data_IF_748241117574
#
_entry.id   IF_748241117574
#
_cell.length_a   1.000
_cell.length_b   1.000
_cell.length_c   1.000
_cell.angle_alpha   90.00
_cell.angle_beta   90.00
_cell.angle_gamma   90.00
#
_symmetry.space_group_name_H-M   'P 1'
#
loop_
_entity.id
_entity.type
_entity.pdbx_description
1 polymer ?
#
# COMPACT_ATOMS: atom_id res chain seq x y z
N UNK A 1 -12.15 41.97 1.92
CA UNK A 1 -12.07 41.76 3.17
C UNK A 1 -11.54 40.25 3.63
N UNK A 2 -10.39 39.99 4.39
CA UNK A 2 -9.82 38.68 4.81
C UNK A 2 -9.94 37.20 4.40
N UNK A 3 -8.72 37.27 3.64
CA UNK A 3 -8.52 36.17 2.99
C UNK A 3 -7.82 35.29 4.02
N UNK A 4 -8.38 34.36 4.87
CA UNK A 4 -8.07 33.62 5.43
C UNK A 4 -7.38 32.13 5.20
N UNK A 5 -5.77 32.22 5.06
CA UNK A 5 -4.95 31.13 4.36
C UNK A 5 -4.57 30.31 5.66
N UNK A 6 -5.76 29.28 5.43
CA UNK A 6 -5.05 28.57 6.40
C UNK A 6 -3.39 27.85 5.47
N UNK A 7 -2.19 28.76 6.37
CA UNK A 7 -1.44 27.74 6.02
C UNK A 7 -0.80 26.87 7.15
N UNK A 8 -1.28 25.49 6.73
CA UNK A 8 -0.76 23.97 7.74
C UNK A 8 0.73 24.16 8.03
N UNK A 9 1.81 25.02 7.52
CA UNK A 9 2.35 25.05 8.38
C UNK A 9 2.48 25.81 9.26
N UNK A 10 2.11 27.05 9.34
CA UNK A 10 2.11 27.43 10.91
C UNK A 10 1.46 27.27 11.91
N UNK A 11 0.40 25.83 11.33
CA UNK A 11 -0.52 25.60 12.24
C UNK A 11 -0.04 23.99 13.12
N UNK A 12 1.16 23.71 12.50
CA UNK A 12 2.17 23.09 13.05
C UNK A 12 3.16 23.86 14.14
N UNK A 13 3.16 24.74 14.32
CA UNK A 13 3.53 25.37 15.87
C UNK A 13 2.69 25.27 16.81
N UNK A 14 1.53 25.96 16.61
CA UNK A 14 0.46 26.07 17.14
C UNK A 14 -0.28 24.45 17.91
N UNK A 15 0.22 23.36 17.57
CA UNK A 15 -0.48 22.12 17.75
C UNK A 15 0.71 21.71 19.06
N UNK A 16 2.19 22.36 19.06
CA UNK A 16 2.87 22.23 20.33
C UNK A 16 2.13 21.96 21.66
N UNK A 17 1.17 23.34 21.83
CA UNK A 17 1.15 23.72 22.82
C UNK A 17 -0.11 22.69 23.96
N UNK A 18 -1.01 21.79 23.30
CA UNK A 18 -0.71 20.45 24.08
C UNK A 18 0.08 19.83 24.16
N UNK A 19 1.08 19.06 25.21
CA UNK A 19 2.05 18.54 25.28
C UNK A 19 1.70 16.97 24.88
N UNK A 20 1.96 16.64 23.54
CA UNK A 20 1.63 16.11 22.88
C UNK A 20 2.50 14.29 24.13
N UNK A 21 1.68 13.45 24.07
CA UNK A 21 2.27 12.52 24.64
C UNK A 21 3.42 11.75 24.13
N UNK A 22 4.47 11.92 24.23
CA UNK A 22 5.58 11.42 23.45
C UNK A 22 5.39 9.67 23.74
N UNK A 23 5.43 9.17 22.98
CA UNK A 23 5.86 7.49 23.54
C UNK A 23 7.12 7.70 24.29
N UNK A 24 7.13 7.17 25.22
CA UNK A 24 8.02 6.66 26.15
C UNK A 24 9.85 6.28 25.41
N UNK A 25 10.80 6.46 25.60
CA UNK A 25 11.86 6.35 25.11
C UNK A 25 11.72 4.14 25.53
N UNK A 26 12.03 3.60 24.71
CA UNK A 26 12.25 1.97 25.16
C UNK A 26 13.00 1.60 26.24
N UNK A 27 13.79 1.90 26.68
CA UNK A 27 14.57 1.85 28.08
C UNK A 27 13.61 2.28 29.25
N UNK A 28 12.55 3.11 29.05
CA UNK A 28 11.96 3.37 30.31
C UNK A 28 10.39 2.97 29.62
N UNK A 29 9.74 1.81 29.06
CA UNK A 29 8.34 1.45 28.86
C UNK A 29 8.54 -0.11 29.82
N UNK A 30 7.42 0.42 30.53
CA UNK A 30 7.53 -0.73 31.68
C UNK A 30 6.18 -2.47 31.24
N UNK A 31 6.24 -2.06 29.02
CA UNK A 31 5.37 -3.21 29.13
C UNK A 31 3.69 -3.16 29.62
N UNK A 32 2.92 -3.92 28.67
CA UNK A 32 1.24 -4.23 29.18
C UNK A 32 1.65 -5.77 29.22
N UNK A 33 0.82 -6.21 30.12
CA UNK A 33 0.01 -7.42 30.51
C UNK A 33 -0.40 -8.10 28.90
N UNK A 34 -0.61 -9.00 28.42
CA UNK A 34 -0.93 -9.79 27.38
C UNK A 34 -1.93 -10.93 27.98
N UNK A 35 -3.08 -10.96 28.39
CA UNK A 35 -3.90 -12.44 28.64
C UNK A 35 -4.11 -12.84 27.45
N UNK A 36 -3.89 -14.69 27.82
CA UNK A 36 -5.04 -15.60 26.14
C UNK A 36 -6.52 -15.22 26.76
N UNK A 37 -6.56 -15.22 25.26
CA UNK A 37 -7.95 -14.86 24.93
C UNK A 37 -8.73 -16.11 23.90
N UNK A 38 -8.50 -16.49 22.77
CA UNK A 38 -8.91 -17.11 22.15
C UNK A 38 -8.29 -19.03 22.14
N UNK A 39 -6.71 -18.90 22.82
CA UNK A 39 -5.82 -19.52 22.93
C UNK A 39 -5.70 -20.08 24.33
N UNK A 40 -6.71 -19.48 25.53
CA UNK A 40 -6.94 -20.42 26.36
C UNK A 40 -6.43 -21.84 26.74
N UNK A 41 -7.57 -22.38 25.62
CA UNK A 41 -8.01 -23.90 25.85
C UNK A 41 -6.39 -24.48 25.08
N UNK A 42 -5.42 -23.86 24.35
CA UNK A 42 -4.66 -24.50 23.78
C UNK A 42 -3.91 -25.60 24.85
N UNK A 43 -3.25 -26.78 24.35
CA UNK A 43 -2.81 -27.54 25.10
C UNK A 43 -1.46 -27.15 25.45
N UNK A 44 -0.29 -27.83 26.22
CA UNK A 44 0.75 -27.35 26.64
C UNK A 44 1.62 -27.58 25.77
N UNK A 45 2.42 -27.00 25.03
CA UNK A 45 3.08 -26.86 23.86
C UNK A 45 2.66 -27.22 22.11
N UNK A 46 1.58 -27.02 22.24
CA UNK A 46 0.41 -26.81 21.02
C UNK A 46 0.63 -25.20 20.71
N UNK A 47 0.34 -24.83 19.63
CA UNK A 47 -0.40 -23.63 18.70
C UNK A 47 -1.27 -23.52 18.05
N UNK A 48 -1.75 -22.17 17.94
CA UNK A 48 -3.21 -21.79 17.01
C UNK A 48 -3.10 -23.00 15.69
N UNK A 49 -1.47 -23.12 15.23
CA UNK A 49 -1.59 -23.58 13.87
C UNK A 49 -1.43 -24.90 13.84
N UNK A 50 -2.06 -25.79 14.58
CA UNK A 50 -1.50 -27.36 15.03
C UNK A 50 -3.28 -28.22 15.14
N UNK A 51 -4.13 -26.64 15.62
CA UNK A 51 -5.85 -26.29 15.84
C UNK A 51 -6.51 -26.67 14.23
N UNK A 52 -5.63 -26.00 13.32
CA UNK A 52 -5.92 -26.41 11.98
C UNK A 52 -5.46 -27.41 10.97
N UNK A 53 -6.92 -27.20 10.33
CA UNK A 53 -6.99 -28.56 9.36
C UNK A 53 -6.35 -28.58 8.27
N UNK A 54 -5.48 -28.57 7.74
CA UNK A 54 -4.75 -28.89 6.33
C UNK A 54 -5.16 -29.64 5.70
N UNK A 55 -5.11 -28.86 3.95
CA UNK A 55 -5.16 -29.66 2.69
C UNK A 55 -3.70 -29.14 1.13
N UNK A 56 -3.24 -29.97 1.03
CA UNK A 56 -2.79 -29.73 -0.18
C UNK A 56 -3.46 -29.41 -1.58
N UNK A 57 -3.04 -28.24 -2.18
CA UNK A 57 -4.14 -27.80 -3.18
C UNK A 57 -2.75 -27.31 -4.50
N UNK A 58 -3.32 -27.79 -5.69
CA UNK A 58 -2.47 -27.20 -6.66
C UNK A 58 -3.40 -25.55 -6.83
N UNK A 59 -3.03 -24.63 -7.15
CA UNK A 59 -3.20 -23.03 -7.32
C UNK A 59 -2.74 -23.17 -8.96
N UNK A 60 -4.15 -22.79 -9.42
CA UNK A 60 -3.83 -22.21 -11.25
C UNK A 60 -4.62 -21.10 -11.06
N UNK A 61 -4.42 -20.25 -12.33
CA UNK A 61 -4.90 -18.95 -12.48
C UNK A 61 -4.81 -19.24 -14.04
N UNK A 62 -6.18 -19.32 -14.95
CA UNK A 62 -6.15 -19.00 -16.09
C UNK A 62 -6.49 -17.58 -16.88
N UNK A 63 -6.19 -17.84 -18.38
CA UNK A 63 -7.34 -17.08 -19.32
C UNK A 63 -8.58 -17.68 -19.73
N UNK A 64 -9.48 -16.68 -19.93
CA UNK A 64 -11.12 -17.17 -20.42
C UNK A 64 -10.36 -18.22 -21.74
N UNK A 65 -9.37 -17.61 -22.38
CA UNK A 65 -8.92 -18.83 -23.61
C UNK A 65 -8.45 -20.18 -23.55
N UNK A 66 -8.26 -20.75 -21.82
CA UNK A 66 -7.88 -21.60 -21.18
C UNK A 66 -6.37 -21.47 -21.08
N UNK A 67 -5.66 -20.78 -21.38
CA UNK A 67 -3.87 -20.86 -21.06
C UNK A 67 -3.87 -20.59 -19.80
N UNK A 68 -2.96 -20.72 -19.05
CA UNK A 68 -2.32 -21.34 -17.30
C UNK A 68 -1.51 -19.84 -17.60
N UNK A 69 -1.75 -18.81 -16.39
CA UNK A 69 -0.76 -17.62 -16.77
C UNK A 69 -0.15 -18.00 -15.54
N UNK A 70 -0.36 -18.82 -14.13
CA UNK A 70 -0.09 -18.99 -12.86
C UNK A 70 -0.41 -20.53 -12.66
N UNK A 71 0.52 -21.07 -12.41
CA UNK A 71 0.85 -22.70 -11.63
C UNK A 71 1.54 -22.89 -10.40
N UNK A 72 1.00 -23.14 -8.90
CA UNK A 72 1.89 -23.92 -8.25
C UNK A 72 1.19 -25.30 -7.84
N UNK A 73 1.99 -26.14 -7.33
CA UNK A 73 1.22 -27.28 -6.61
C UNK A 73 1.89 -27.56 -5.11
N UNK A 74 1.35 -28.52 -4.54
CA UNK A 74 1.62 -28.41 -3.00
C UNK A 74 1.48 -27.38 -2.18
N UNK A 75 0.29 -26.54 -2.80
CA UNK A 75 0.27 -25.38 -1.86
C UNK A 75 -1.05 -25.69 -0.09
N UNK A 76 -0.34 -25.49 0.84
CA UNK A 76 -1.07 -26.27 1.83
C UNK A 76 -1.74 -25.11 2.65
N UNK A 77 -2.97 -25.34 2.55
CA UNK A 77 -3.83 -23.83 2.72
C UNK A 77 -5.37 -24.74 3.86
N UNK A 78 -5.77 -23.84 5.17
CA UNK A 78 -6.89 -24.67 5.73
C UNK A 78 -8.22 -25.31 4.72
N UNK A 79 -8.43 -26.46 5.31
CA UNK A 79 -9.51 -27.13 4.93
C UNK A 79 -10.49 -26.15 4.20
N UNK A 80 -11.15 -25.56 5.02
CA UNK A 80 -12.44 -24.74 4.58
C UNK A 80 -12.19 -23.45 3.78
N UNK A 81 -10.92 -22.98 3.14
CA UNK A 81 -10.65 -21.97 2.31
C UNK A 81 -11.43 -22.30 0.89
N UNK A 82 -11.67 -21.84 0.23
CA UNK A 82 -11.79 -21.99 -0.95
C UNK A 82 -11.00 -22.08 -2.06
N UNK A 83 -10.77 -22.85 -3.69
CA UNK A 83 -10.11 -22.78 -4.39
C UNK A 83 -9.75 -21.14 -4.92
N UNK A 84 -10.62 -20.51 -4.64
CA UNK A 84 -10.54 -18.96 -5.52
C UNK A 84 -9.26 -18.62 -4.41
N UNK A 85 -9.60 -18.51 -3.06
CA UNK A 85 -8.51 -18.38 -2.01
C UNK A 85 -7.69 -18.43 -2.15
N UNK A 86 -7.20 -19.89 -2.07
CA UNK A 86 -5.94 -20.82 -2.61
C UNK A 86 -4.75 -20.29 -4.13
N UNK A 87 -5.67 -19.87 -5.05
CA UNK A 87 -5.16 -19.53 -6.41
C UNK A 87 -4.82 -18.06 -6.15
N UNK A 88 -5.13 -17.11 -5.24
CA UNK A 88 -5.15 -15.94 -4.81
C UNK A 88 -3.92 -15.47 -3.41
N UNK A 89 -4.01 -16.40 -2.87
CA UNK A 89 -2.95 -16.45 -1.90
C UNK A 89 -1.57 -16.77 -2.34
N UNK A 90 -1.21 -18.01 -3.03
CA UNK A 90 -0.32 -18.44 -3.99
C UNK A 90 0.24 -17.24 -4.55
N UNK A 91 -0.72 -16.85 -6.06
CA UNK A 91 -0.26 -15.91 -6.89
C UNK A 91 -0.01 -14.34 -6.24
N UNK A 92 -0.25 -13.77 -5.25
CA UNK A 92 -0.30 -12.54 -4.85
C UNK A 92 0.97 -12.22 -3.21
N UNK A 93 0.23 -13.24 -2.27
CA UNK A 93 1.16 -13.00 -1.23
C UNK A 93 1.70 -13.69 -0.80
N UNK A 94 1.87 -15.46 -1.16
CA UNK A 94 3.34 -16.12 -0.71
C UNK A 94 4.39 -15.27 -1.78
N UNK A 95 5.76 -14.97 -1.11
CA UNK A 95 6.78 -14.84 -1.42
C UNK A 95 8.00 -15.91 -1.35
N UNK A 96 8.98 -14.93 -2.22
CA UNK A 96 9.78 -15.96 -2.73
C UNK A 96 9.64 -16.10 -4.34
N UNK A 97 10.38 -16.79 -5.27
CA UNK A 97 10.44 -17.00 -6.61
C UNK A 97 9.47 -18.08 -6.68
N UNK A 98 8.70 -18.44 -7.94
CA UNK A 98 8.42 -19.47 -7.98
C UNK A 98 9.49 -20.61 -8.74
N UNK A 99 9.44 -22.06 -8.05
CA UNK A 99 10.60 -22.55 -8.36
C UNK A 99 11.45 -22.60 -7.19
N UNK A 100 12.13 -21.63 -6.26
CA UNK A 100 12.84 -21.24 -5.68
C UNK A 100 12.78 -21.87 -4.60
N UNK A 101 14.02 -22.56 -3.69
CA UNK A 101 13.85 -23.19 -2.12
C UNK A 101 12.99 -21.87 -1.30
N UNK A 102 13.49 -21.04 -1.35
CA UNK A 102 12.42 -19.42 -0.57
C UNK A 102 11.08 -19.43 -1.13
N UNK A 103 10.66 -20.01 -1.80
CA UNK A 103 9.19 -19.99 -2.32
C UNK A 103 8.32 -20.25 -1.40
N UNK A 104 7.76 -19.60 -0.35
CA UNK A 104 6.58 -19.80 0.22
C UNK A 104 5.49 -20.72 -0.35
N UNK A 105 4.73 -22.26 -0.03
CA UNK A 105 4.01 -23.29 0.01
C UNK A 105 2.64 -22.97 0.41
N UNK A 106 2.94 -22.62 2.19
CA UNK A 106 1.96 -22.73 2.86
C UNK A 106 1.46 -21.78 3.46
N UNK A 107 0.32 -21.27 3.68
CA UNK A 107 -0.54 -20.35 4.89
C UNK A 107 -0.23 -20.42 5.99
N UNK A 108 0.64 -21.25 6.69
CA UNK A 108 0.91 -21.37 7.43
C UNK A 108 1.76 -20.35 7.82
N UNK A 109 3.02 -20.83 6.92
CA UNK A 109 4.45 -19.99 6.29
C UNK A 109 4.10 -18.81 6.28
N UNK A 110 3.07 -18.16 5.44
CA UNK A 110 2.73 -16.68 5.21
C UNK A 110 2.70 -15.80 6.55
N UNK A 111 1.37 -17.14 7.25
CA UNK A 111 1.47 -16.11 8.73
C UNK A 111 2.26 -16.22 9.32
N UNK A 112 3.08 -17.30 9.71
CA UNK A 112 4.47 -17.40 10.31
C UNK A 112 5.26 -16.10 10.23
N UNK A 113 5.65 -15.65 9.26
CA UNK A 113 6.41 -14.30 8.93
C UNK A 113 5.74 -13.58 9.50
N UNK A 114 4.48 -13.16 8.94
CA UNK A 114 4.27 -11.89 8.96
C UNK A 114 4.02 -11.61 10.81
N UNK A 115 3.64 -12.97 12.08
CA UNK A 115 3.20 -12.72 13.17
C UNK A 115 4.12 -12.30 13.70
N UNK A 116 5.26 -13.97 13.45
CA UNK A 116 6.86 -13.72 14.08
C UNK A 116 6.90 -12.64 14.14
N UNK A 117 7.43 -11.48 12.76
CA UNK A 117 7.91 -10.23 13.00
C UNK A 117 7.28 -9.50 13.56
N UNK A 118 6.19 -9.58 13.86
CA UNK A 118 5.30 -8.40 14.30
C UNK A 118 6.11 -8.46 15.69
N UNK A 119 5.39 -9.60 16.37
CA UNK A 119 5.53 -10.28 18.09
C UNK A 119 7.07 -9.96 18.22
N UNK A 120 8.35 -10.09 17.56
CA UNK A 120 9.65 -9.92 17.77
C UNK A 120 9.58 -8.25 17.95
N UNK A 121 9.08 -7.35 16.62
CA UNK A 121 8.86 -6.11 17.35
C UNK A 121 8.71 -5.72 18.08
N UNK A 122 7.33 -5.86 19.00
CA UNK A 122 6.86 -6.05 20.22
C UNK A 122 7.44 -5.92 21.51
N UNK A 123 8.57 -7.62 21.42
CA UNK A 123 9.32 -7.50 22.46
C UNK A 123 10.55 -6.69 22.70
N UNK A 124 11.08 -6.73 20.89
CA UNK A 124 12.13 -5.38 21.04
C UNK A 124 11.85 -4.02 21.37
N UNK A 125 10.63 -3.70 21.19
CA UNK A 125 10.30 -2.38 21.61
C UNK A 125 9.64 -2.96 22.85
N UNK A 126 9.80 -3.45 23.96
CA UNK A 126 9.52 -3.89 24.85
C UNK A 126 7.87 -3.11 25.40
N UNK A 127 7.17 -3.23 24.58
CA UNK A 127 6.04 -3.44 24.39
C UNK A 127 5.44 -4.25 25.25
N UNK A 128 5.66 -5.58 25.63
CA UNK A 128 5.48 -6.44 26.51
C UNK A 128 5.86 -6.49 27.85
N UNK A 129 5.21 -6.45 28.88
CA UNK A 129 5.52 -6.57 30.03
C UNK A 129 6.05 -8.12 30.77
N UNK A 130 6.10 -9.17 30.04
CA UNK A 130 7.16 -10.35 30.26
C UNK A 130 7.11 -11.10 28.94
N UNK A 131 8.19 -11.55 28.56
CA UNK A 131 8.18 -12.63 27.14
C UNK A 131 6.86 -13.56 26.91
N UNK A 132 6.35 -13.92 28.38
CA UNK A 132 5.05 -14.79 27.85
C UNK A 132 4.09 -14.11 27.91
N UNK A 133 3.89 -13.00 28.17
CA UNK A 133 2.58 -11.51 27.27
C UNK A 133 3.09 -10.99 26.00
N UNK A 134 4.14 -11.59 25.34
CA UNK A 134 4.70 -11.07 24.16
C UNK A 134 4.23 -12.77 23.12
N UNK A 135 4.64 -13.67 24.08
CA UNK A 135 4.31 -15.53 23.14
C UNK A 135 2.75 -15.34 23.33
N UNK A 136 1.77 -14.78 24.29
CA UNK A 136 0.19 -14.80 24.28
C UNK A 136 0.20 -14.12 22.82
N UNK A 137 0.50 -12.95 22.55
CA UNK A 137 0.05 -11.96 21.68
C UNK A 137 0.27 -12.84 20.70
N UNK A 138 1.84 -13.35 20.48
CA UNK A 138 1.94 -14.04 19.03
C UNK A 138 0.90 -14.89 19.14
N UNK A 139 0.42 -16.10 19.86
CA UNK A 139 -0.76 -17.22 19.60
C UNK A 139 -1.69 -15.79 19.39
N UNK A 140 -2.33 -15.59 20.11
CA UNK A 140 -3.91 -14.58 19.55
C UNK A 140 -3.94 -13.98 18.22
N UNK A 141 -2.51 -13.13 17.98
CA UNK A 141 -2.76 -12.96 16.48
C UNK A 141 -2.36 -13.71 15.39
N UNK A 142 -1.87 -14.72 15.60
CA UNK A 142 -1.77 -16.11 14.77
C UNK A 142 -3.33 -16.28 14.72
N UNK A 143 -3.71 -17.13 15.96
CA UNK A 143 -5.46 -17.25 15.93
C UNK A 143 -6.18 -16.74 14.87
N UNK A 144 -6.14 -15.53 15.32
CA UNK A 144 -6.96 -14.52 14.25
C UNK A 144 -6.64 -14.18 12.70
N UNK A 145 -5.40 -14.75 12.38
CA UNK A 145 -5.46 -14.48 10.97
C UNK A 145 -5.57 -15.93 10.65
N UNK A 146 -5.46 -16.86 11.04
CA UNK A 146 -5.50 -18.39 10.39
C UNK A 146 -7.39 -19.14 10.75
N UNK A 147 -7.78 -18.36 11.47
CA UNK A 147 -9.29 -18.24 11.70
C UNK A 147 -10.23 -17.17 10.98
N UNK A 148 -9.12 -16.39 10.05
CA UNK A 148 -10.03 -15.21 9.52
C UNK A 148 -11.03 -13.99 10.17
N UNK A 149 -10.65 -13.86 11.66
CA UNK A 149 -11.42 -12.96 12.40
C UNK A 149 -10.72 -11.75 12.26
N UNK A 150 -10.01 -11.35 11.77
CA UNK A 150 -9.67 -10.74 10.93
C UNK A 150 -7.97 -10.62 10.12
N UNK A 151 -7.82 -9.43 9.05
CA UNK A 151 -7.01 -9.28 8.25
C UNK A 151 -6.33 -8.24 8.08
N UNK A 152 -5.08 -8.07 7.91
CA UNK A 152 -3.98 -7.14 7.60
C UNK A 152 -4.09 -6.60 6.13
N UNK A 153 -3.85 -5.29 6.15
CA UNK A 153 -3.91 -4.52 4.34
C UNK A 153 -3.03 -5.52 3.89
N UNK A 154 -3.00 -5.43 2.38
CA UNK A 154 -2.19 -6.23 1.73
C UNK A 154 -0.50 -5.68 1.58
N UNK A 155 0.07 -4.56 1.75
CA UNK A 155 1.16 -4.28 2.02
C UNK A 155 1.86 -4.84 3.45
N UNK A 156 0.98 -5.30 4.40
CA UNK A 156 1.71 -5.67 5.39
C UNK A 156 2.29 -6.94 5.20
N UNK A 157 1.29 -8.50 4.38
CA UNK A 157 1.76 -9.43 3.62
C UNK A 157 2.38 -9.39 2.59
N UNK A 158 2.69 -8.47 1.92
CA UNK A 158 3.27 -8.32 0.91
C UNK A 158 5.36 -8.02 1.62
N UNK A 159 5.48 -7.46 3.02
CA UNK A 159 6.33 -6.98 2.87
C UNK A 159 6.97 -7.06 4.73
N UNK A 160 6.28 -7.28 5.53
CA UNK A 160 6.63 -7.99 7.15
C UNK A 160 7.27 -9.10 7.10
N UNK A 161 8.46 -9.21 7.13
CA UNK A 161 9.39 -10.46 7.86
C UNK A 161 9.92 -11.02 6.58
N UNK A 162 10.15 -10.15 5.35
CA UNK A 162 11.02 -10.56 4.07
C UNK A 162 12.40 -9.70 4.26
N UNK A 163 13.25 -10.71 3.77
CA UNK A 163 14.79 -10.43 4.20
C UNK A 163 15.29 -9.64 3.22
N UNK A 164 14.23 -8.87 2.43
CA UNK A 164 15.04 -7.80 1.37
C UNK A 164 15.02 -6.46 2.20
N UNK A 165 15.82 -6.04 1.93
CA UNK A 165 15.38 -4.72 2.37
C UNK A 165 14.36 -4.04 1.24
N UNK A 166 13.01 -3.38 2.50
CA UNK A 166 11.83 -3.22 1.99
C UNK A 166 11.72 -1.69 2.55
N UNK A 167 11.21 -0.91 1.96
CA UNK A 167 10.91 0.85 2.21
C UNK A 167 11.03 1.35 1.56
N UNK A 168 10.23 2.63 1.65
CA UNK A 168 10.92 3.96 1.10
C UNK A 168 9.90 5.21 2.07
N UNK A 169 10.75 6.48 2.40
CA UNK A 169 9.77 8.12 2.84
C UNK A 169 10.88 8.13 4.40
N UNK A 170 10.35 8.10 5.19
CA UNK A 170 10.76 8.63 6.47
C UNK A 170 9.98 7.55 7.67
N UNK A 171 10.73 7.59 8.48
CA UNK A 171 10.68 6.70 9.96
C UNK A 171 10.72 7.74 11.51
N UNK A 172 10.11 7.94 11.74
CA UNK A 172 10.78 8.28 13.29
C UNK A 172 11.56 7.58 14.24
N UNK A 173 12.50 8.30 14.21
CA UNK A 173 13.73 7.88 14.91
C UNK A 173 13.22 8.31 16.23
N UNK A 174 13.27 7.53 17.93
CA UNK A 174 13.23 7.03 18.57
C UNK A 174 13.99 7.45 19.45
N UNK A 175 15.49 7.91 18.97
CA UNK A 175 16.64 8.39 19.81
C UNK A 175 16.86 9.58 19.45
N UNK A 176 16.44 10.43 18.65
CA UNK A 176 16.84 11.54 17.96
C UNK A 176 15.51 12.59 18.42
N UNK A 177 14.39 12.08 18.17
CA UNK A 177 12.77 12.33 18.56
C UNK A 177 12.53 12.84 17.34
N UNK A 178 13.05 12.82 16.43
CA UNK A 178 13.04 13.37 14.81
C UNK A 178 12.81 12.29 13.79
N UNK A 179 11.90 12.96 12.49
CA UNK A 179 11.53 12.58 11.74
C UNK A 179 12.70 12.22 10.81
N UNK A 180 13.29 11.37 10.55
CA UNK A 180 14.50 10.93 9.50
C UNK A 180 14.17 10.10 7.87
N UNK A 181 14.64 10.37 7.14
CA UNK A 181 14.66 9.92 5.51
C UNK A 181 15.51 8.31 6.16
N UNK A 182 14.20 7.27 5.55
CA UNK A 182 14.91 5.90 5.73
C UNK A 182 16.36 5.57 4.43
N UNK A 183 17.42 5.11 5.11
CA UNK A 183 18.28 5.26 4.31
C UNK A 183 18.07 4.22 3.42
N UNK A 184 18.63 3.74 2.21
CA UNK A 184 18.15 2.71 1.05
C UNK A 184 18.28 1.24 1.79
N UNK A 185 19.91 1.05 2.56
CA UNK A 185 19.83 -0.55 2.97
C UNK A 185 19.33 -0.44 4.34
N UNK A 186 18.44 0.35 4.67
CA UNK A 186 17.91 -0.10 5.88
C UNK A 186 16.18 -1.08 5.62
N UNK A 187 16.02 -2.33 6.87
CA UNK A 187 14.75 -2.90 6.48
C UNK A 187 14.13 -1.99 7.54
N UNK A 188 12.98 -1.54 6.73
CA UNK A 188 11.71 -1.01 7.31
C UNK A 188 10.97 -0.80 6.38
N UNK A 189 10.00 -2.64 6.39
CA UNK A 189 9.16 -2.75 5.48
C UNK A 189 8.13 -1.26 5.49
N UNK A 190 7.50 -1.04 4.11
CA UNK A 190 6.38 -0.34 3.96
C UNK A 190 4.96 -1.10 4.24
N UNK A 191 4.15 -0.87 4.96
CA UNK A 191 3.10 -1.81 5.50
C UNK A 191 1.85 -1.23 5.53
N UNK A 192 1.76 0.12 5.47
CA UNK A 192 0.92 1.02 4.88
C UNK A 192 0.33 0.89 3.66
N UNK A 193 -1.24 0.84 3.42
CA UNK A 193 -1.60 1.03 2.10
C UNK A 193 -2.51 2.40 1.59
N UNK A 194 -2.07 3.49 2.65
CA UNK A 194 -3.09 4.47 2.00
C UNK A 194 -1.84 6.22 2.69
N UNK A 195 -1.31 6.53 1.36
CA UNK A 195 -0.72 7.79 1.85
C UNK A 195 -1.47 9.01 1.64
N UNK A 196 -1.33 10.43 1.96
CA UNK A 196 -1.56 11.51 1.53
C UNK A 196 -0.43 12.12 0.70
N UNK A 197 0.21 12.81 0.02
CA UNK A 197 0.90 13.22 -0.52
C UNK A 197 0.81 15.37 -1.14
N UNK A 198 1.33 15.86 -0.37
CA UNK A 198 0.75 17.36 -0.55
C UNK A 198 1.94 17.74 -2.08
N UNK A 199 1.31 18.40 -3.01
CA UNK A 199 2.59 19.18 -4.08
C UNK A 199 2.80 20.88 -4.00
N UNK A 200 3.36 21.46 -4.15
CA UNK A 200 3.67 23.00 -4.49
C UNK A 200 3.66 23.26 -5.84
N UNK A 201 3.79 24.98 -6.36
CA UNK A 201 3.22 24.92 -7.22
C UNK A 201 4.34 26.06 -7.96
N UNK A 202 5.58 24.28 -8.29
CA UNK A 202 6.30 24.43 -9.13
C UNK A 202 7.40 22.93 -9.15
N UNK A 203 8.02 23.06 -10.36
CA UNK A 203 8.26 21.96 -11.25
C UNK A 203 9.23 20.88 -10.49
N UNK A 204 9.73 21.04 -9.35
CA UNK A 204 10.50 20.63 -8.55
C UNK A 204 9.69 19.76 -7.79
N UNK A 205 8.42 20.16 -7.05
CA UNK A 205 8.10 19.21 -5.95
C UNK A 205 7.01 18.80 -7.11
N UNK A 206 6.53 18.55 -8.02
CA UNK A 206 6.14 18.30 -9.19
C UNK A 206 6.29 16.76 -9.39
N UNK A 207 7.44 16.76 -9.50
CA UNK A 207 8.66 16.31 -10.12
C UNK A 207 8.81 15.12 -8.76
N UNK A 208 8.89 15.64 -8.06
CA UNK A 208 9.29 14.70 -6.42
C UNK A 208 8.36 14.04 -6.38
N UNK A 209 6.68 14.76 -6.59
CA UNK A 209 5.84 13.78 -6.60
C UNK A 209 5.33 12.86 -7.17
N UNK A 210 5.51 12.64 -8.19
CA UNK A 210 5.90 11.33 -9.24
C UNK A 210 6.78 10.33 -8.92
N UNK A 211 8.50 10.81 -8.02
CA UNK A 211 8.91 10.07 -7.66
C UNK A 211 8.25 8.94 -6.37
N UNK A 212 8.09 10.38 -5.32
CA UNK A 212 7.34 9.85 -4.40
C UNK A 212 6.22 8.48 -4.76
N UNK A 213 5.42 9.21 -5.26
CA UNK A 213 3.97 7.98 -5.81
C UNK A 213 4.64 7.11 -6.51
N UNK A 214 5.34 7.28 -7.08
CA UNK A 214 6.49 6.07 -8.05
C UNK A 214 6.98 4.47 -6.80
N UNK A 215 7.64 5.33 -6.01
CA UNK A 215 7.98 4.78 -4.99
C UNK A 215 7.19 4.31 -4.17
N UNK A 216 6.26 4.54 -3.60
CA UNK A 216 4.73 4.05 -2.90
C UNK A 216 4.18 2.85 -3.53
N UNK A 217 3.44 3.38 -4.58
CA UNK A 217 3.18 1.52 -5.35
C UNK A 217 4.24 0.91 -5.88
N UNK A 218 5.31 0.83 -6.37
CA UNK A 218 6.18 -0.01 -5.76
C UNK A 218 6.30 -0.61 -4.52
N UNK A 219 6.12 -0.45 -3.65
CA UNK A 219 6.12 -1.05 -2.24
C UNK A 219 4.10 -1.60 -1.94
N UNK A 220 3.65 -1.23 -3.03
CA UNK A 220 2.25 -2.19 -2.47
C UNK A 220 1.58 -0.54 -1.54
N UNK A 221 1.50 0.21 -2.03
CA UNK A 221 0.82 1.41 -1.40
C UNK A 221 -0.15 2.28 -2.53
N UNK A 222 -0.98 2.65 -2.16
CA UNK A 222 -2.12 3.74 -3.06
C UNK A 222 -1.39 4.87 -2.03
N UNK A 223 -1.92 6.40 -3.52
CA UNK A 223 -1.53 7.76 -2.90
C UNK A 223 -3.12 8.50 -3.23
N UNK A 224 -2.92 9.59 -2.80
CA UNK A 224 -4.02 10.69 -2.97
C UNK A 224 -3.39 11.67 -3.02
N UNK A 225 -3.43 12.89 -3.65
CA UNK A 225 -2.96 14.01 -3.86
C UNK A 225 -4.04 15.27 -4.23
N UNK A 226 -4.21 16.36 -3.58
CA UNK A 226 -4.93 17.17 -3.69
C UNK A 226 -4.23 18.58 -4.86
N UNK A 227 -4.13 18.61 -6.34
CA UNK A 227 -3.77 19.61 -7.47
C UNK A 227 -3.98 20.85 -7.06
N UNK A 228 -5.07 21.42 -6.26
CA UNK A 228 -5.63 22.44 -6.05
C UNK A 228 -4.56 23.44 -6.28
N UNK A 229 -3.35 23.00 -5.29
CA UNK A 229 -2.06 23.99 -5.46
C UNK A 229 -1.62 24.67 -6.87
N UNK A 230 -1.31 23.90 -7.78
CA UNK A 230 -1.11 23.83 -8.78
C UNK A 230 -1.86 25.17 -9.21
N UNK A 231 -1.08 25.85 -9.89
CA UNK A 231 -2.07 26.76 -11.00
C UNK A 231 -2.47 26.24 -12.30
N UNK A 232 -3.54 27.53 -12.38
CA UNK A 232 -4.38 27.08 -13.73
C UNK A 232 -3.77 27.03 -15.30
N UNK A 233 -4.60 26.19 -15.95
CA UNK A 233 -3.85 26.08 -17.31
C UNK A 233 -4.15 27.69 -17.79
N UNK A 234 -2.85 28.29 -18.71
CA UNK A 234 -2.45 29.57 -19.03
C UNK A 234 -2.68 30.76 -17.81
N UNK A 235 -1.89 30.22 -17.02
CA UNK A 235 -1.56 31.15 -16.01
C UNK A 235 -0.15 31.59 -15.85
N UNK A 236 0.12 32.57 -15.08
CA UNK A 236 1.23 33.09 -15.54
C UNK A 236 2.80 32.14 -14.51
N UNK A 237 3.88 32.10 -15.90
CA UNK A 237 5.26 31.70 -15.00
C UNK A 237 6.41 32.97 -14.70
N UNK A 238 7.12 32.52 -14.39
CA UNK A 238 8.46 33.41 -13.91
C UNK A 238 9.40 33.32 -14.50
N UNK A 239 9.67 32.34 -15.29
CA UNK A 239 10.35 31.89 -17.01
C UNK A 239 9.97 33.19 -18.12
N UNK A 240 8.87 33.51 -17.99
CA UNK A 240 7.86 33.71 -19.26
C UNK A 240 7.12 32.70 -19.62
N UNK A 241 6.13 32.91 -20.72
CA UNK A 241 5.40 31.69 -20.78
C UNK A 241 3.84 31.64 -19.85
N UNK A 242 3.06 30.37 -20.48
CA UNK A 242 1.99 30.17 -20.02
C UNK A 242 1.99 28.68 -19.38
N UNK A 243 1.57 28.38 -18.21
CA UNK A 243 1.47 27.56 -17.70
C UNK A 243 0.26 26.04 -18.38
N UNK A 244 0.99 24.89 -17.84
CA UNK A 244 -0.03 23.78 -18.65
C UNK A 244 -1.39 23.69 -17.82
N UNK A 245 -1.28 24.01 -16.30
CA UNK A 245 -2.66 23.33 -15.66
C UNK A 245 -2.10 22.20 -15.09
N UNK A 246 -2.97 22.02 -14.00
CA UNK A 246 -2.86 20.68 -12.92
C UNK A 246 -3.15 19.23 -14.45
N UNK A 247 -4.20 19.55 -15.33
CA UNK A 247 -4.65 18.31 -15.99
C UNK A 247 -3.64 17.52 -17.18
N UNK A 248 -2.69 18.51 -17.56
CA UNK A 248 -1.29 17.96 -18.31
C UNK A 248 -0.83 17.64 -16.92
N UNK A 249 -0.13 17.96 -16.20
CA UNK A 249 0.69 16.80 -14.98
C UNK A 249 0.00 15.84 -14.82
N UNK A 250 -1.61 15.20 -14.53
CA UNK A 250 -2.54 14.55 -14.37
C UNK A 250 -1.81 13.17 -15.38
N UNK A 251 -1.79 13.65 -16.28
CA UNK A 251 -1.70 12.70 -17.76
C UNK A 251 -0.43 12.32 -17.54
N UNK A 252 0.41 12.79 -16.90
CA UNK A 252 2.26 12.70 -16.96
C UNK A 252 2.10 11.50 -15.42
N UNK A 253 1.23 11.89 -14.66
CA UNK A 253 1.32 11.05 -13.27
C UNK A 253 0.13 9.87 -13.75
N UNK A 254 -0.96 9.82 -14.15
CA UNK A 254 -1.41 8.83 -14.98
C UNK A 254 -0.37 7.46 -15.57
N UNK A 255 -0.16 7.86 -16.44
CA UNK A 255 1.23 7.04 -17.31
C UNK A 255 2.00 6.16 -15.91
N UNK A 256 2.48 7.28 -15.16
CA UNK A 256 3.57 6.48 -14.44
C UNK A 256 2.45 5.26 -13.44
N UNK A 257 0.89 5.90 -12.95
CA UNK A 257 0.83 4.81 -12.58
C UNK A 257 0.35 3.90 -12.90
N UNK A 258 0.09 3.71 -14.33
CA UNK A 258 -0.05 2.93 -15.27
C UNK A 258 1.13 1.83 -15.49
N UNK A 259 2.18 2.42 -15.29
CA UNK A 259 3.41 1.71 -15.98
C UNK A 259 3.87 0.99 -14.70
N UNK A 260 3.50 1.29 -13.46
CA UNK A 260 4.17 1.14 -11.61
C UNK A 260 3.11 -0.07 -11.34
N UNK A 261 3.70 -1.68 -11.11
CA UNK A 261 3.43 -2.73 -11.11
C UNK A 261 3.44 -2.58 -9.54
N UNK A 262 2.01 -2.58 -8.48
CA UNK A 262 2.11 -2.23 -6.69
C UNK A 262 2.73 -3.68 -6.72
N UNK A 263 3.48 -3.10 -5.34
CA UNK A 263 4.04 -4.38 -4.39
C UNK A 263 5.28 -5.46 -5.38
N UNK A 264 5.64 -5.03 -6.48
CA UNK A 264 6.04 -5.91 -7.53
C UNK A 264 4.95 -7.17 -7.74
N UNK A 265 3.99 -6.86 -7.43
CA UNK A 265 2.70 -8.07 -7.71
C UNK A 265 1.97 -7.39 -9.27
N UNK A 266 1.36 -8.29 -9.92
CA UNK A 266 0.46 -7.70 -11.15
C UNK A 266 -0.34 -6.91 -11.08
N UNK A 267 -0.51 -6.59 -9.94
CA UNK A 267 -1.98 -5.26 -9.49
C UNK A 267 -1.24 -3.92 -10.18
N UNK A 268 -2.09 -3.21 -10.62
CA UNK A 268 -1.60 -1.32 -11.26
C UNK A 268 -1.93 -0.86 -9.56
N UNK A 269 -1.26 0.51 -9.73
CA UNK A 269 -1.02 1.48 -8.54
C UNK A 269 -2.50 1.85 -8.56
N UNK A 270 -2.83 1.94 -7.50
CA UNK A 270 -3.91 3.14 -7.11
C UNK A 270 -3.71 5.05 -6.82
N UNK A 271 -4.29 5.42 -7.36
CA UNK A 271 -4.21 6.70 -7.40
C UNK A 271 -5.48 7.44 -7.63
N UNK A 272 -5.52 8.59 -5.75
CA UNK A 272 -6.41 9.44 -6.21
C UNK A 272 -6.22 10.64 -6.49
N UNK A 273 -6.81 11.68 -7.40
CA UNK A 273 -6.76 13.03 -6.99
C UNK A 273 -7.62 13.78 -7.19
N UNK A 274 -7.28 14.70 -6.27
CA UNK A 274 -8.27 15.89 -5.92
C UNK A 274 -8.25 17.26 -7.00
N UNK A 275 -9.47 17.90 -7.19
CA UNK A 275 -9.36 19.19 -7.21
C UNK A 275 -10.33 19.70 -6.43
N UNK A 276 -10.11 21.05 -5.87
CA UNK A 276 -11.29 21.74 -5.31
C UNK A 276 -12.20 22.79 -6.60
N UNK A 277 -13.43 22.58 -6.18
CA UNK A 277 -14.42 23.14 -6.86
C UNK A 277 -14.37 24.39 -7.38
N UNK A 278 -13.57 25.47 -6.56
CA UNK A 278 -13.22 26.69 -6.83
C UNK A 278 -12.21 26.82 -8.02
N UNK A 279 -11.16 25.71 -8.03
CA UNK A 279 -10.08 26.12 -8.72
C UNK A 279 -10.61 26.57 -10.35
N UNK A 280 -9.93 27.02 -11.32
CA UNK A 280 -10.25 27.63 -12.25
C UNK A 280 -10.82 26.51 -13.71
N UNK A 281 -9.73 25.38 -13.50
CA UNK A 281 -9.61 24.25 -14.45
C UNK A 281 -10.92 23.37 -14.15
N UNK A 282 -11.59 23.92 -12.84
CA UNK A 282 -12.85 22.61 -12.82
C UNK A 282 -13.34 22.08 -13.39
N UNK A 283 -14.25 22.64 -14.05
CA UNK A 283 -15.05 22.18 -15.54
C UNK A 283 -14.16 21.29 -16.52
N UNK A 284 -12.99 21.11 -16.68
CA UNK A 284 -12.28 20.60 -17.48
C UNK A 284 -11.93 19.41 -16.69
N UNK A 285 -11.52 19.04 -15.20
CA UNK A 285 -11.46 18.14 -14.68
C UNK A 285 -12.44 17.21 -14.26
N UNK A 286 -14.00 17.59 -14.26
CA UNK A 286 -15.46 17.23 -14.28
C UNK A 286 -15.30 16.40 -15.54
N UNK A 287 -15.09 16.83 -16.19
CA UNK A 287 -15.14 16.12 -17.79
C UNK A 287 -14.02 15.47 -18.89
N UNK A 288 -12.79 15.30 -18.00
CA UNK A 288 -11.66 14.94 -18.67
C UNK A 288 -11.98 13.11 -18.85
N UNK A 289 -12.53 12.77 -17.57
CA UNK A 289 -12.39 11.26 -17.91
C UNK A 289 -13.47 10.77 -19.20
N UNK A 290 -14.71 11.35 -19.11
CA UNK A 290 -15.96 11.36 -19.97
C UNK A 290 -15.19 11.68 -21.53
N UNK A 291 -14.51 12.69 -21.41
CA UNK A 291 -14.01 12.90 -23.15
C UNK A 291 -12.91 12.03 -23.25
N UNK A 292 -12.19 11.27 -22.50
CA UNK A 292 -11.02 10.10 -23.21
C UNK A 292 -11.98 8.75 -23.23
N UNK A 293 -12.98 8.31 -22.04
CA UNK A 293 -14.06 7.24 -22.75
C UNK A 293 -14.96 7.34 -24.05
N UNK A 294 -15.12 8.60 -24.42
CA UNK A 294 -15.64 8.97 -25.95
C UNK A 294 -14.81 8.80 -26.64
N UNK A 295 -13.03 9.30 -26.73
CA UNK A 295 -12.04 8.31 -27.54
C UNK A 295 -11.90 6.76 -27.90
N UNK A 296 -12.15 6.16 -26.12
CA UNK A 296 -11.89 4.98 -26.63
C UNK A 296 -13.29 4.27 -27.14
N UNK A 297 -14.01 4.05 -27.44
CA UNK A 297 -15.45 3.86 -27.61
C UNK A 297 -15.12 4.38 -29.35
N UNK A 298 -14.82 5.84 -29.66
CA UNK A 298 -14.47 5.44 -31.41
C UNK A 298 -13.27 4.62 -31.45
N UNK A 299 -12.32 4.82 -31.19
CA UNK A 299 -11.05 3.28 -31.09
C UNK A 299 -11.39 2.09 -31.60
N UNK A 300 -12.81 1.59 -30.30
CA UNK A 300 -13.59 0.43 -30.25
C UNK A 300 -14.15 0.08 -31.62
N UNK A 301 -15.41 1.34 -31.79
CA UNK A 301 -15.94 1.47 -33.13
C UNK A 301 -14.62 0.85 -34.24
N UNK A 302 -13.91 1.62 -34.23
CA UNK A 302 -12.73 1.27 -35.40
C UNK A 302 -11.91 0.31 -35.45
N UNK A 303 -12.13 -0.70 -34.47
CA UNK A 303 -12.29 -2.41 -34.65
C UNK A 303 -10.71 -2.17 -33.66
N UNK A 304 -10.37 -1.24 -32.82
CA UNK A 304 -9.26 -1.53 -31.46
C UNK A 304 -10.06 -2.50 -30.52
N UNK A 305 -9.26 -3.42 -29.70
CA UNK A 305 -9.54 -4.15 -28.84
C UNK A 305 -9.98 -2.92 -27.36
N UNK A 306 -10.99 -3.59 -27.31
CA UNK A 306 -11.86 -2.70 -25.93
C UNK A 306 -11.93 -3.77 -24.86
N UNK A 307 -11.11 -4.56 -24.78
CA UNK A 307 -10.57 -5.33 -23.38
C UNK A 307 -10.44 -4.11 -22.17
N UNK A 308 -9.90 -4.44 -20.95
CA UNK A 308 -9.96 -3.18 -19.94
C UNK A 308 -7.98 -3.16 -20.30
N UNK A 309 -7.48 -3.82 -20.87
CA UNK A 309 -5.81 -4.42 -21.05
C UNK A 309 -5.86 -4.31 -22.48
N UNK A 310 -6.63 -3.70 -23.45
CA UNK A 310 -6.49 -3.74 -24.59
C UNK A 310 -6.07 -2.06 -25.30
N UNK A 311 -5.90 -2.42 -26.52
CA UNK A 311 -5.44 -0.97 -26.89
C UNK A 311 -6.14 0.09 -26.88
N UNK A 312 -7.56 0.01 -27.65
CA UNK A 312 -8.31 1.60 -26.90
C UNK A 312 -8.23 2.08 -25.66
N UNK A 313 -8.30 1.20 -24.62
CA UNK A 313 -7.94 1.70 -22.99
C UNK A 313 -6.35 2.44 -22.85
N UNK A 314 -5.63 1.14 -23.41
CA UNK A 314 -4.05 1.68 -22.80
C UNK A 314 -3.40 2.92 -23.81
N UNK A 315 -4.00 3.71 -24.38
CA UNK A 315 -3.93 4.62 -25.57
C UNK A 315 -4.24 5.86 -25.17
N UNK A 316 -5.39 6.06 -24.17
CA UNK A 316 -5.86 7.19 -23.66
C UNK A 316 -5.41 7.55 -22.61
N UNK A 317 -5.71 8.47 -21.81
CA UNK A 317 -5.73 9.32 -20.48
C UNK A 317 -6.85 8.90 -19.32
N UNK A 318 -5.99 9.48 -18.18
CA UNK A 318 -6.67 9.26 -17.13
C UNK A 318 -7.34 7.88 -16.18
N UNK A 319 -6.87 6.65 -17.05
CA UNK A 319 -7.72 5.74 -16.72
C UNK A 319 -6.95 4.87 -15.23
N UNK A 320 -5.63 5.48 -14.61
CA UNK A 320 -4.92 4.78 -13.63
C UNK A 320 -5.24 5.92 -12.37
N UNK A 321 -6.11 6.45 -12.34
CA UNK A 321 -6.69 7.55 -11.34
C UNK A 321 -7.68 7.71 -11.12
N UNK A 322 -8.34 7.56 -9.43
CA UNK A 322 -9.95 8.08 -9.23
C UNK A 322 -9.78 9.74 -8.94
N UNK A 323 -10.76 9.92 -9.73
CA UNK A 323 -10.78 11.69 -9.57
C UNK A 323 -12.16 11.79 -8.29
N UNK A 324 -11.90 12.75 -7.18
CA UNK A 324 -12.02 13.26 -6.39
C UNK A 324 -12.73 14.86 -6.01
#
# INVERSE_FOLDING_TARGET
>A
MGQLSVDLSSRANELQTNRAKRSLPVVERTGVTFPKYFTQKLEPGTTPYDEIHWDLRTAVIGTDKGAVIFEQQDVEVPVDWSQTATNIVASKYFHGKLGSPDRERSVAQLVHRVVDTIADWGLAGHYFKTPADGENFRNELAHLMLTQKACFNSPVWFNVGVKEARGYGFYFDEATGTVVKLPKDSSRPQCSACFINSVKDNLESILELAKTEGMLFKWGSGTGTNLSTLREEDGTLSSGGRASGPLSFMKGFDAFAGVIKSGGKTRRAAKMVILNAEHADIEKFIWCKAKEEKKAHTLVDAGYDGSFDGEAYSSIFFQNANNS
#
